data_IF_423428439163
#
_entry.id   IF_423428439163
#
_cell.length_a   1.000
_cell.length_b   1.000
_cell.length_c   1.000
_cell.angle_alpha   90.00
_cell.angle_beta   90.00
_cell.angle_gamma   90.00
#
_symmetry.space_group_name_H-M   'P 1'
#
loop_
_entity.id
_entity.type
_entity.pdbx_description
1 polymer ?
#
# COMPACT_ATOMS: atom_id res chain seq x y z
N UNK A 1 29.40 -10.54 8.97
CA UNK A 1 29.65 -11.47 10.16
C UNK A 1 27.81 -11.97 10.28
N UNK A 2 28.30 -13.34 8.86
CA UNK A 2 26.84 -13.71 9.28
C UNK A 2 26.24 -14.47 10.86
N UNK A 3 25.22 -13.94 11.20
CA UNK A 3 24.26 -13.83 12.73
C UNK A 3 24.23 -15.77 12.48
N UNK A 4 24.64 -16.52 13.15
CA UNK A 4 24.23 -17.70 13.01
C UNK A 4 22.91 -17.95 13.48
N UNK A 5 21.58 -18.18 12.44
CA UNK A 5 20.32 -18.47 13.38
C UNK A 5 20.72 -19.10 14.36
N UNK A 6 19.43 -18.51 15.78
CA UNK A 6 19.94 -19.43 16.99
C UNK A 6 19.50 -20.71 16.38
N UNK A 7 20.07 -21.96 17.03
CA UNK A 7 19.24 -23.53 16.82
C UNK A 7 18.51 -23.52 17.82
N UNK A 8 17.29 -23.23 17.27
CA UNK A 8 15.92 -23.71 18.44
C UNK A 8 15.92 -24.99 18.53
N UNK A 9 15.41 -25.42 19.58
CA UNK A 9 14.99 -26.86 20.08
C UNK A 9 14.24 -27.34 19.21
N UNK A 10 13.74 -28.89 18.27
CA UNK A 10 13.03 -29.27 17.68
C UNK A 10 11.54 -29.18 17.96
N UNK A 11 10.85 -29.45 17.06
CA UNK A 11 9.19 -29.74 17.88
C UNK A 11 9.49 -30.69 18.56
N UNK A 12 8.11 -30.91 19.48
CA UNK A 12 7.90 -32.15 19.94
C UNK A 12 7.62 -33.25 19.10
N UNK A 13 7.78 -34.89 19.22
CA UNK A 13 7.93 -35.95 18.77
C UNK A 13 6.31 -36.19 18.74
N UNK A 14 5.79 -35.38 19.20
CA UNK A 14 3.73 -36.39 19.26
C UNK A 14 3.30 -34.86 18.68
N UNK A 15 3.49 -34.35 17.90
CA UNK A 15 2.71 -33.74 16.75
C UNK A 15 2.16 -34.67 15.35
N UNK A 16 0.97 -35.10 15.69
CA UNK A 16 0.31 -35.52 14.56
C UNK A 16 -0.03 -35.22 13.30
N UNK A 17 0.81 -35.70 11.85
CA UNK A 17 0.66 -34.82 10.90
C UNK A 17 -0.96 -34.96 10.46
N UNK A 18 -1.38 -34.06 9.86
CA UNK A 18 -3.09 -34.04 9.61
C UNK A 18 -3.13 -35.38 8.68
N UNK A 19 -4.26 -35.74 8.63
CA UNK A 19 -4.62 -37.26 7.81
C UNK A 19 -5.79 -36.62 7.14
N UNK A 20 -5.86 -37.28 5.66
CA UNK A 20 -7.10 -37.51 4.85
C UNK A 20 -8.65 -37.76 5.88
N UNK A 21 -9.66 -37.78 6.17
CA UNK A 21 -10.72 -38.41 6.76
C UNK A 21 -11.31 -38.94 5.59
N UNK A 22 -11.70 -40.80 5.84
CA UNK A 22 -12.42 -41.64 4.93
C UNK A 22 -13.94 -40.76 4.59
N UNK A 23 -14.06 -39.94 4.90
CA UNK A 23 -15.41 -39.31 4.18
C UNK A 23 -15.26 -37.51 3.46
N UNK A 24 -13.90 -37.31 3.14
CA UNK A 24 -13.29 -36.07 2.86
C UNK A 24 -13.68 -36.48 0.99
N UNK A 25 -13.45 -37.44 1.14
CA UNK A 25 -14.28 -37.51 -1.19
C UNK A 25 -15.43 -38.50 -0.70
N UNK A 26 -16.71 -37.89 -1.33
CA UNK A 26 -17.64 -38.29 -0.95
C UNK A 26 -17.90 -39.57 -1.96
N UNK A 27 -18.24 -41.13 -2.28
CA UNK A 27 -18.28 -41.83 -3.07
C UNK A 27 -18.94 -41.37 -4.15
N UNK A 28 -18.58 -41.75 -5.45
CA UNK A 28 -19.12 -41.67 -7.16
C UNK A 28 -19.22 -43.40 -7.17
N UNK A 29 -19.75 -43.02 -8.62
CA UNK A 29 -20.00 -44.23 -9.15
C UNK A 29 -19.50 -44.62 -10.42
N UNK A 30 -18.27 -43.49 -11.03
CA UNK A 30 -17.71 -43.80 -12.42
C UNK A 30 -16.27 -44.38 -12.07
N UNK A 31 -15.48 -45.15 -12.72
CA UNK A 31 -14.09 -45.70 -12.89
C UNK A 31 -13.35 -44.69 -13.03
N UNK A 32 -12.16 -44.19 -11.92
CA UNK A 32 -11.43 -43.78 -12.21
C UNK A 32 -10.23 -44.27 -13.80
N UNK A 33 -10.53 -43.47 -14.38
CA UNK A 33 -9.25 -43.43 -15.63
C UNK A 33 -7.72 -43.62 -15.26
N UNK A 34 -6.83 -44.86 -15.69
CA UNK A 34 -5.88 -44.92 -15.74
C UNK A 34 -4.73 -43.66 -15.68
N UNK A 35 -5.19 -43.16 -16.51
CA UNK A 35 -4.48 -41.25 -16.77
C UNK A 35 -5.76 -40.38 -16.25
N UNK A 36 -5.04 -39.75 -14.81
CA UNK A 36 -5.61 -38.49 -14.07
C UNK A 36 -5.75 -37.48 -14.77
N UNK A 37 -6.84 -36.84 -15.02
CA UNK A 37 -6.96 -35.42 -15.23
C UNK A 37 -7.36 -34.48 -14.08
N UNK A 38 -7.50 -33.20 -14.36
CA UNK A 38 -8.05 -32.50 -13.63
C UNK A 38 -9.22 -32.38 -13.14
N UNK A 39 -9.46 -32.20 -11.89
CA UNK A 39 -10.89 -32.75 -10.91
C UNK A 39 -11.23 -33.52 -10.44
N UNK A 40 -9.69 -34.56 -10.79
CA UNK A 40 -9.86 -36.30 -9.85
C UNK A 40 -8.27 -36.36 -9.74
N UNK A 41 -6.93 -34.95 -10.13
CA UNK A 41 -5.76 -35.63 -9.55
C UNK A 41 -5.32 -35.87 -8.54
N UNK A 42 -4.44 -36.60 -8.01
CA UNK A 42 -3.83 -37.21 -6.60
C UNK A 42 -3.61 -35.86 -5.57
N UNK A 43 -3.20 -34.83 -6.10
CA UNK A 43 -3.35 -33.49 -5.00
C UNK A 43 -5.01 -32.80 -4.89
N UNK A 44 -6.07 -33.36 -5.68
CA UNK A 44 -7.24 -32.75 -5.35
C UNK A 44 -8.22 -34.02 -4.60
N UNK A 45 -7.69 -35.47 -5.10
CA UNK A 45 -8.55 -36.37 -4.25
C UNK A 45 -7.67 -36.23 -2.86
N UNK A 46 -6.61 -36.44 -2.41
CA UNK A 46 -5.69 -35.83 -1.38
C UNK A 46 -5.20 -35.01 -1.57
N UNK A 47 -5.82 -34.04 -0.57
CA UNK A 47 -4.84 -32.47 -0.75
C UNK A 47 -3.81 -32.23 0.48
N UNK A 48 -3.52 -33.44 1.22
CA UNK A 48 -2.68 -33.36 2.20
C UNK A 48 -1.33 -34.31 1.53
N UNK A 49 -1.86 -35.34 0.52
CA UNK A 49 -0.44 -36.11 -0.03
C UNK A 49 0.66 -35.15 -0.36
N UNK A 50 1.79 -35.25 -0.09
CA UNK A 50 2.98 -33.99 -0.09
C UNK A 50 4.09 -35.05 -1.57
N UNK A 51 3.67 -36.20 -2.00
CA UNK A 51 4.97 -37.07 -2.46
C UNK A 51 4.09 -37.87 -3.69
N UNK A 52 4.52 -38.35 -4.56
CA UNK A 52 4.04 -39.21 -5.31
C UNK A 52 4.56 -39.94 -6.35
N UNK A 53 4.54 -41.22 -6.03
CA UNK A 53 5.49 -42.20 -7.42
C UNK A 53 4.24 -42.14 -8.71
N UNK A 54 5.00 -41.49 -10.32
CA UNK A 54 4.14 -41.80 -10.76
C UNK A 54 5.10 -42.13 -12.07
N UNK A 55 4.30 -42.06 -13.52
CA UNK A 55 4.95 -42.76 -14.90
C UNK A 55 4.61 -41.17 -15.59
N UNK A 56 6.31 -40.92 -16.50
CA UNK A 56 5.99 -39.69 -17.65
C UNK A 56 5.34 -40.22 -18.79
N UNK A 57 4.52 -39.48 -19.10
CA UNK A 57 3.40 -40.40 -20.64
C UNK A 57 3.85 -39.26 -21.55
N UNK A 58 4.62 -37.98 -21.40
CA UNK A 58 4.60 -36.98 -22.43
C UNK A 58 6.04 -35.81 -22.09
N UNK A 59 6.92 -36.03 -23.14
CA UNK A 59 7.97 -35.22 -22.42
C UNK A 59 8.11 -34.15 -23.65
N UNK A 60 7.64 -32.94 -24.50
CA UNK A 60 8.12 -32.24 -25.62
C UNK A 60 9.14 -30.96 -24.97
N UNK A 61 10.24 -30.77 -26.15
CA UNK A 61 10.85 -29.34 -25.86
C UNK A 61 9.80 -28.34 -26.04
N UNK A 62 9.41 -26.96 -25.35
CA UNK A 62 8.79 -26.06 -25.98
C UNK A 62 9.97 -24.64 -25.98
N UNK A 63 9.92 -24.14 -26.93
CA UNK A 63 10.44 -22.54 -26.87
C UNK A 63 9.81 -21.72 -26.82
N UNK A 64 9.68 -21.34 -25.21
CA UNK A 64 8.88 -20.31 -25.01
C UNK A 64 9.08 -18.91 -24.39
N UNK A 65 8.71 -17.87 -24.40
CA UNK A 65 9.23 -16.28 -24.00
C UNK A 65 9.37 -16.53 -22.48
N UNK A 66 10.04 -16.18 -21.52
CA UNK A 66 10.43 -15.98 -19.91
C UNK A 66 8.85 -15.90 -19.60
N UNK A 67 8.65 -16.20 -18.61
CA UNK A 67 7.47 -16.05 -17.73
C UNK A 67 7.73 -14.63 -17.59
N UNK A 68 6.27 -13.42 -17.39
CA UNK A 68 6.40 -12.65 -17.00
C UNK A 68 6.18 -12.65 -15.47
N UNK A 69 6.95 -12.30 -14.41
CA UNK A 69 7.11 -11.82 -13.63
C UNK A 69 6.23 -10.92 -12.67
N UNK A 70 5.21 -11.33 -12.08
CA UNK A 70 4.14 -10.80 -11.53
C UNK A 70 4.44 -8.97 -11.53
N UNK A 71 4.00 -8.17 -12.50
CA UNK A 71 3.98 -6.92 -12.56
C UNK A 71 2.27 -6.25 -12.58
N UNK A 72 1.65 -5.74 -11.93
CA UNK A 72 0.60 -5.11 -11.67
C UNK A 72 -0.30 -4.55 -13.68
N UNK A 73 -1.31 -4.99 -13.73
CA UNK A 73 -1.72 -4.48 -14.98
C UNK A 73 -2.04 -3.00 -14.51
N UNK A 74 -1.35 -2.35 -15.05
CA UNK A 74 -0.81 -0.59 -15.76
C UNK A 74 -0.66 -0.51 -16.86
N UNK A 75 -2.16 0.00 -17.64
CA UNK A 75 -2.06 -0.22 -19.15
C UNK A 75 -1.23 1.35 -19.07
N UNK A 76 -0.14 0.95 -20.18
CA UNK A 76 0.77 1.94 -21.03
C UNK A 76 1.78 0.93 -21.65
N UNK A 77 1.19 1.12 -22.87
CA UNK A 77 2.31 0.50 -24.06
C UNK A 77 3.44 1.72 -24.60
N UNK A 78 5.01 0.84 -23.46
CA UNK A 78 5.72 1.25 -24.44
C UNK A 78 6.98 0.20 -24.45
N UNK A 79 7.94 -0.68 -25.29
CA UNK A 79 9.65 -0.76 -25.10
C UNK A 79 9.00 -2.65 -24.89
N UNK A 80 9.03 -2.88 -25.79
CA UNK A 80 9.22 -4.62 -25.75
C UNK A 80 11.03 -4.95 -25.13
N UNK A 81 11.19 -5.00 -24.08
CA UNK A 81 12.19 -5.56 -23.46
C UNK A 81 13.06 -7.33 -23.57
N UNK A 82 13.72 -7.47 -24.17
CA UNK A 82 14.07 -8.80 -24.57
C UNK A 82 14.28 -9.61 -23.07
N UNK A 83 13.05 -10.28 -22.81
CA UNK A 83 13.08 -11.39 -22.35
C UNK A 83 14.02 -12.09 -21.89
N UNK A 84 14.88 -12.64 -21.50
CA UNK A 84 15.13 -13.90 -21.31
C UNK A 84 14.83 -15.10 -22.17
N UNK A 85 14.94 -15.66 -23.42
CA UNK A 85 14.35 -17.22 -23.44
C UNK A 85 14.97 -18.39 -22.73
N UNK A 86 13.90 -18.96 -21.41
CA UNK A 86 14.38 -19.64 -20.86
C UNK A 86 13.69 -21.41 -21.98
N UNK A 87 14.46 -22.05 -22.37
CA UNK A 87 14.57 -23.60 -23.33
C UNK A 87 13.67 -24.21 -21.66
N UNK A 88 12.30 -24.27 -22.27
CA UNK A 88 11.51 -25.33 -21.05
C UNK A 88 11.05 -26.42 -21.68
N UNK A 89 10.55 -27.63 -20.72
CA UNK A 89 10.03 -28.65 -21.26
C UNK A 89 9.07 -29.29 -20.68
N UNK A 90 7.87 -29.47 -21.65
CA UNK A 90 6.02 -29.29 -20.91
C UNK A 90 6.02 -31.15 -21.12
N UNK A 91 5.87 -31.46 -19.95
CA UNK A 91 5.91 -33.13 -19.05
C UNK A 91 4.44 -33.00 -18.93
N UNK A 92 3.98 -34.37 -19.07
CA UNK A 92 2.73 -34.76 -18.85
C UNK A 92 2.95 -36.05 -17.92
N UNK A 93 2.19 -36.31 -16.89
CA UNK A 93 2.65 -37.45 -15.97
C UNK A 93 1.08 -38.46 -15.76
N UNK A 94 1.23 -39.63 -15.71
CA UNK A 94 -0.04 -40.63 -15.57
C UNK A 94 -0.98 -39.99 -14.18
N UNK A 95 -0.64 -39.73 -12.91
CA UNK A 95 -0.96 -38.76 -12.27
C UNK A 95 0.17 -37.83 -11.38
N UNK A 96 -0.48 -36.86 -10.82
CA UNK A 96 0.01 -35.62 -10.14
C UNK A 96 0.09 -35.13 -8.97
N UNK A 97 0.87 -34.78 -7.92
CA UNK A 97 0.83 -34.26 -6.63
C UNK A 97 0.62 -32.93 -6.60
N UNK A 98 0.95 -32.46 -7.68
CA UNK A 98 1.27 -30.47 -7.80
C UNK A 98 0.23 -30.23 -8.74
N UNK A 99 -0.42 -29.31 -8.12
CA UNK A 99 -2.00 -28.88 -8.44
C UNK A 99 -1.38 -27.47 -9.52
N UNK A 100 -2.48 -27.92 -10.95
CA UNK A 100 -2.24 -26.76 -11.84
C UNK A 100 -3.10 -25.75 -11.48
N UNK A 101 -2.96 -24.11 -12.26
CA UNK A 101 -3.84 -23.60 -11.61
C UNK A 101 -5.25 -23.51 -12.36
N UNK A 102 -5.80 -23.06 -11.56
CA UNK A 102 -7.33 -22.95 -11.30
C UNK A 102 -8.24 -22.60 -10.61
N UNK A 103 -9.02 -21.81 -10.87
CA UNK A 103 -10.63 -21.57 -9.58
C UNK A 103 -10.30 -20.35 -8.72
N UNK A 104 -8.48 -19.35 -9.33
CA UNK A 104 -8.38 -18.20 -8.97
C UNK A 104 -7.19 -18.91 -7.63
N UNK A 105 -7.04 -20.26 -7.31
CA UNK A 105 -5.83 -20.77 -7.08
C UNK A 105 -4.61 -20.52 -7.84
N UNK A 106 -3.39 -19.98 -7.32
CA UNK A 106 -2.01 -20.26 -8.16
C UNK A 106 -1.76 -21.68 -8.23
N UNK A 107 -0.82 -22.57 -9.47
CA UNK A 107 0.04 -23.29 -9.34
C UNK A 107 0.83 -23.58 -8.33
N UNK A 108 1.07 -25.05 -7.77
CA UNK A 108 1.94 -25.13 -7.13
C UNK A 108 3.44 -25.06 -7.56
N UNK A 109 4.80 -25.41 -6.76
CA UNK A 109 5.72 -26.03 -7.55
C UNK A 109 6.50 -27.07 -6.65
N UNK A 110 7.43 -27.70 -7.17
CA UNK A 110 8.08 -28.88 -6.23
C UNK A 110 8.95 -29.51 -7.47
N UNK A 111 9.51 -30.41 -7.08
CA UNK A 111 10.93 -31.67 -7.88
C UNK A 111 9.94 -32.55 -8.37
N UNK A 112 10.77 -33.12 -9.42
CA UNK A 112 10.18 -34.59 -10.01
C UNK A 112 11.58 -35.21 -10.13
N UNK A 113 11.60 -36.41 -9.21
CA UNK A 113 13.07 -37.02 -9.51
C UNK A 113 12.96 -38.58 -10.17
N UNK A 114 13.46 -38.54 -10.39
CA UNK A 114 13.58 -40.20 -11.45
C UNK A 114 14.36 -40.82 -10.93
N UNK A 115 13.32 -41.82 -10.48
CA UNK A 115 13.81 -43.09 -9.83
C UNK A 115 14.66 -43.85 -10.02
N UNK A 116 15.24 -43.81 -11.42
CA UNK A 116 16.44 -44.97 -11.61
C UNK A 116 18.09 -44.04 -11.70
N UNK A 117 17.76 -42.72 -12.04
CA UNK A 117 18.87 -42.31 -12.12
C UNK A 117 19.17 -41.23 -10.86
N UNK A 118 18.50 -41.10 -10.42
CA UNK A 118 18.15 -40.00 -8.83
C UNK A 118 18.03 -38.48 -9.56
N UNK A 119 17.88 -38.32 -10.72
CA UNK A 119 17.95 -36.83 -11.07
C UNK A 119 16.93 -36.34 -10.49
N UNK A 120 17.19 -34.97 -10.21
CA UNK A 120 16.17 -33.96 -9.79
C UNK A 120 15.58 -32.80 -11.15
N UNK A 121 14.80 -33.09 -11.21
CA UNK A 121 14.18 -31.63 -12.08
C UNK A 121 12.98 -30.66 -11.17
N UNK A 122 13.02 -29.40 -11.53
CA UNK A 122 12.45 -28.52 -10.86
C UNK A 122 11.46 -28.27 -11.56
N UNK A 123 10.07 -27.99 -11.02
CA UNK A 123 8.93 -27.49 -11.49
C UNK A 123 8.67 -26.01 -11.68
N UNK A 124 8.75 -25.15 -13.04
CA UNK A 124 8.39 -23.71 -12.74
C UNK A 124 7.44 -23.86 -12.52
N UNK A 125 6.00 -24.16 -12.87
CA UNK A 125 5.03 -24.04 -13.25
C UNK A 125 4.12 -25.10 -13.88
N UNK A 126 2.67 -25.14 -13.29
CA UNK A 126 1.70 -26.03 -14.32
C UNK A 126 0.42 -25.69 -14.53
N UNK A 127 0.45 -25.83 -16.05
CA UNK A 127 -0.96 -25.22 -16.11
C UNK A 127 -1.91 -26.15 -16.75
N UNK A 128 -3.58 -25.97 -16.72
CA UNK A 128 -3.95 -26.45 -17.72
C UNK A 128 -4.16 -26.80 -18.62
N UNK A 129 -3.75 -27.75 -19.86
CA UNK A 129 -4.45 -27.77 -21.19
C UNK A 129 -5.78 -28.57 -21.07
N UNK A 130 -6.94 -27.97 -21.59
CA UNK A 130 -8.26 -29.19 -21.69
C UNK A 130 -8.52 -29.74 -20.14
N UNK A 131 -8.07 -31.42 -20.01
CA UNK A 131 -8.47 -31.82 -18.99
C UNK A 131 -7.11 -32.21 -18.29
N UNK A 132 -5.92 -32.00 -19.50
CA UNK A 132 -4.56 -32.31 -18.46
C UNK A 132 -3.74 -31.26 -17.77
N UNK A 133 -3.11 -32.01 -16.72
CA UNK A 133 -1.92 -31.02 -15.69
C UNK A 133 -0.56 -31.30 -16.78
N UNK A 134 -0.53 -29.73 -17.40
CA UNK A 134 0.98 -29.83 -17.98
C UNK A 134 1.86 -29.34 -17.41
N UNK A 135 3.29 -29.73 -16.91
CA UNK A 135 4.58 -29.55 -15.84
C UNK A 135 5.22 -28.98 -16.94
N UNK A 136 5.43 -27.34 -16.47
CA UNK A 136 6.90 -26.71 -17.14
C UNK A 136 8.42 -26.87 -16.21
N UNK A 137 9.41 -27.58 -17.18
CA UNK A 137 10.49 -28.37 -16.40
C UNK A 137 11.69 -28.07 -16.99
N UNK A 138 12.98 -27.23 -16.65
CA UNK A 138 13.67 -26.72 -16.37
C UNK A 138 14.80 -27.78 -17.71
N UNK A 139 14.26 -29.08 -17.66
CA UNK A 139 14.98 -29.90 -18.16
C UNK A 139 14.13 -30.85 -18.94
N UNK A 140 14.35 -32.15 -19.32
CA UNK A 140 13.19 -33.35 -20.13
C UNK A 140 13.56 -34.39 -19.40
N UNK A 141 12.52 -35.17 -19.26
CA UNK A 141 12.26 -36.25 -18.38
C UNK A 141 11.62 -37.54 -19.41
N UNK A 142 12.56 -38.54 -19.96
CA UNK A 142 12.05 -39.19 -20.67
C UNK A 142 10.95 -40.04 -20.58
N UNK A 143 10.36 -39.78 -21.85
CA UNK A 143 8.85 -40.58 -21.29
C UNK A 143 9.12 -42.58 -21.15
N UNK A 144 7.99 -42.57 -19.95
CA UNK A 144 7.99 -43.87 -19.79
C UNK A 144 8.69 -44.05 -18.38
N UNK A 145 9.66 -43.39 -18.05
CA UNK A 145 10.53 -43.12 -16.96
C UNK A 145 9.64 -43.14 -15.45
N UNK A 146 10.14 -44.09 -14.56
CA UNK A 146 8.81 -43.38 -13.50
C UNK A 146 9.96 -42.89 -12.13
N UNK A 147 8.89 -42.07 -11.84
CA UNK A 147 9.70 -40.77 -11.34
C UNK A 147 8.67 -40.12 -10.14
N UNK A 148 9.21 -40.10 -8.98
CA UNK A 148 8.83 -39.91 -7.59
C UNK A 148 8.35 -37.58 -7.86
N UNK A 149 7.61 -37.57 -7.24
CA UNK A 149 6.90 -35.86 -7.54
C UNK A 149 7.09 -35.42 -5.90
N UNK A 150 7.38 -34.39 -5.64
CA UNK A 150 7.41 -33.72 -4.07
C UNK A 150 7.08 -32.45 -4.66
N UNK A 151 6.05 -32.03 -3.24
CA UNK A 151 5.00 -30.80 -3.75
C UNK A 151 5.84 -29.97 -2.45
N UNK A 152 5.98 -28.66 -3.00
CA UNK A 152 6.36 -27.49 -2.22
C UNK A 152 5.29 -26.91 -1.26
N UNK A 153 5.63 -27.72 -0.15
CA UNK A 153 4.53 -28.14 0.97
C UNK A 153 3.93 -26.57 1.88
N UNK A 154 5.00 -25.91 2.24
CA UNK A 154 4.84 -24.31 2.74
C UNK A 154 3.81 -23.62 1.93
N UNK A 155 4.14 -23.62 0.29
CA UNK A 155 3.35 -23.31 -0.58
C UNK A 155 2.15 -23.67 -0.49
N UNK A 156 1.77 -25.00 -0.63
CA UNK A 156 0.56 -25.40 -0.81
C UNK A 156 -0.21 -25.92 0.51
N UNK A 157 0.09 -25.52 1.69
CA UNK A 157 -0.52 -25.62 2.65
C UNK A 157 -0.88 -24.36 2.66
N UNK A 158 -0.07 -23.16 2.35
CA UNK A 158 -0.41 -21.67 2.67
C UNK A 158 -1.87 -21.44 1.47
N UNK A 159 -2.06 -22.10 0.39
CA UNK A 159 -2.76 -22.15 -0.82
C UNK A 159 -4.21 -22.61 -0.28
N UNK A 160 -3.99 -23.79 0.03
CA UNK A 160 -5.43 -24.46 0.65
C UNK A 160 -6.09 -23.84 2.02
N UNK A 161 -5.03 -22.81 3.15
CA UNK A 161 -5.56 -22.47 3.78
C UNK A 161 -6.48 -21.40 3.78
N UNK A 162 -5.62 -20.46 2.49
CA UNK A 162 -6.20 -19.30 2.32
C UNK A 162 -7.10 -19.72 1.29
N UNK A 163 -7.40 -20.64 0.17
CA UNK A 163 -8.42 -20.68 -0.81
C UNK A 163 -10.00 -21.29 -0.05
N UNK A 164 -9.09 -22.37 1.04
CA UNK A 164 -10.47 -22.96 2.61
C UNK A 164 -11.09 -21.77 3.03
N UNK A 165 -10.37 -21.01 3.51
CA UNK A 165 -10.78 -19.57 3.97
C UNK A 165 -11.26 -18.48 3.23
N UNK A 166 -11.40 -18.06 2.12
CA UNK A 166 -12.30 -18.02 1.37
C UNK A 166 -13.70 -18.24 0.72
N UNK A 167 -13.89 -19.29 0.53
CA UNK A 167 -15.22 -20.20 0.96
C UNK A 167 -15.86 -20.02 2.02
N UNK A 168 -15.22 -19.83 3.20
CA UNK A 168 -16.13 -19.85 4.07
C UNK A 168 -16.65 -18.13 4.39
N UNK A 169 -15.51 -17.09 4.41
CA UNK A 169 -16.13 -16.18 3.97
C UNK A 169 -17.52 -15.38 2.98
N UNK A 170 -16.88 -16.41 1.85
CA UNK A 170 -18.19 -16.13 0.71
C UNK A 170 -19.33 -17.00 0.96
N UNK A 171 -19.10 -17.63 1.40
CA UNK A 171 -20.21 -18.21 2.23
C UNK A 171 -21.21 -17.43 3.31
N UNK A 172 -20.51 -16.91 4.15
CA UNK A 172 -21.16 -15.87 5.38
C UNK A 172 -21.22 -14.81 4.20
N UNK A 173 -20.80 -13.76 4.10
CA UNK A 173 -21.30 -12.19 2.64
C UNK A 173 -22.30 -12.95 1.82
N UNK A 174 -22.19 -14.14 1.41
CA UNK A 174 -23.72 -14.68 0.62
C UNK A 174 -25.05 -14.65 1.43
N UNK A 175 -24.84 -14.66 2.97
CA UNK A 175 -26.04 -14.61 3.97
C UNK A 175 -26.37 -13.15 4.22
N UNK A 176 -25.48 -12.50 3.92
CA UNK A 176 -25.81 -10.85 4.14
C UNK A 176 -26.01 -10.13 2.79
N UNK A 177 -26.70 -10.93 1.80
CA UNK A 177 -26.56 -10.38 0.49
C UNK A 177 -25.59 -9.74 -0.24
N UNK A 178 -24.79 -10.29 -0.08
CA UNK A 178 -22.80 -9.78 -0.86
C UNK A 178 -22.29 -10.91 -1.28
N UNK A 179 -23.06 -11.45 -2.49
CA UNK A 179 -22.21 -12.24 -3.08
C UNK A 179 -20.99 -12.12 -3.63
N UNK A 180 -19.92 -12.88 -3.67
CA UNK A 180 -18.67 -12.78 -3.75
C UNK A 180 -18.49 -12.71 -5.93
N UNK A 181 -18.28 -11.11 -6.24
CA UNK A 181 -18.00 -11.20 -7.34
C UNK A 181 -16.69 -11.71 -8.16
N UNK A 182 -15.43 -11.42 -7.50
CA UNK A 182 -14.37 -11.90 -7.66
C UNK A 182 -13.37 -12.25 -6.32
N UNK A 183 -12.40 -12.99 -6.12
CA UNK A 183 -11.34 -13.30 -5.21
C UNK A 183 -10.04 -13.38 -5.64
N UNK A 184 -8.95 -13.17 -5.30
CA UNK A 184 -7.33 -13.37 -5.67
C UNK A 184 -6.71 -13.72 -4.04
N UNK A 185 -6.16 -14.66 -4.52
CA UNK A 185 -5.06 -15.37 -3.57
C UNK A 185 -3.70 -14.57 -3.79
N UNK A 186 -2.55 -13.78 -3.32
CA UNK A 186 -1.99 -12.75 -3.51
C UNK A 186 -0.76 -13.64 -3.08
N UNK A 187 0.29 -13.19 -3.14
CA UNK A 187 1.72 -13.51 -3.07
C UNK A 187 1.87 -13.20 -1.10
N UNK A 188 2.20 -14.41 -0.93
CA UNK A 188 2.49 -14.83 0.47
C UNK A 188 3.40 -13.52 1.25
N UNK A 189 3.23 -13.11 2.20
CA UNK A 189 2.58 -12.93 3.02
C UNK A 189 1.33 -12.00 3.22
N UNK A 190 1.38 -11.43 1.70
CA UNK A 190 0.51 -10.57 1.25
C UNK A 190 -1.43 -10.63 1.93
N UNK A 191 -1.93 -9.95 2.04
CA UNK A 191 -3.36 -10.06 2.31
C UNK A 191 -4.10 -10.94 1.05
N UNK A 192 -4.93 -11.65 1.09
CA UNK A 192 -5.62 -12.28 -0.15
C UNK A 192 -7.41 -10.68 0.31
N UNK A 193 -8.20 -10.79 -1.06
CA UNK A 193 -9.28 -10.20 -0.87
C UNK A 193 -10.33 -10.81 -1.82
N UNK A 194 -11.58 -10.94 -1.24
CA UNK A 194 -12.98 -10.48 -2.16
C UNK A 194 -13.30 -9.29 -2.68
N UNK A 195 -13.70 -9.18 -3.77
CA UNK A 195 -14.81 -8.51 -4.29
C UNK A 195 -15.87 -8.12 -4.10
N UNK A 196 -16.49 -7.72 -3.19
CA UNK A 196 -18.35 -7.47 -3.07
C UNK A 196 -19.05 -6.60 -3.57
N UNK A 197 -20.04 -6.38 -3.83
CA UNK A 197 -21.06 -5.11 -4.27
C UNK A 197 -21.23 -4.08 -3.88
N UNK A 198 -20.57 -4.27 -2.46
CA UNK A 198 -20.89 -3.15 -2.02
C UNK A 198 -19.31 -3.02 -0.87
N UNK A 199 -18.68 -2.08 -0.45
CA UNK A 199 -18.35 -1.76 1.15
C UNK A 199 -19.18 -2.72 2.16
N UNK A 200 -18.86 -2.91 2.84
CA UNK A 200 -19.42 -3.85 3.70
C UNK A 200 -19.53 -3.43 5.47
N UNK A 201 -20.61 -2.72 6.46
CA UNK A 201 -20.31 -1.94 7.04
C UNK A 201 -19.19 -2.83 8.39
N UNK A 202 -18.87 -1.77 9.53
CA UNK A 202 -18.14 -2.07 10.39
C UNK A 202 -18.60 -3.56 11.10
N UNK A 203 -19.90 -3.75 11.23
CA UNK A 203 -20.57 -4.29 12.12
C UNK A 203 -20.92 -5.75 11.29
N UNK A 204 -20.81 -5.45 9.96
CA UNK A 204 -20.94 -6.90 8.86
C UNK A 204 -19.84 -7.71 9.14
N UNK A 205 -18.55 -6.75 8.31
CA UNK A 205 -17.19 -7.31 8.74
C UNK A 205 -16.85 -8.07 9.94
N UNK A 206 -17.24 -7.59 11.33
CA UNK A 206 -17.06 -8.12 12.70
C UNK A 206 -18.01 -9.54 12.62
N UNK A 207 -18.82 -9.28 12.24
CA UNK A 207 -20.09 -10.30 12.21
C UNK A 207 -19.60 -11.89 11.18
N UNK A 208 -19.22 -11.77 9.73
CA UNK A 208 -18.65 -12.22 9.51
C UNK A 208 -17.29 -12.67 10.45
N UNK A 209 -16.55 -12.27 10.48
CA UNK A 209 -14.93 -12.79 11.38
C UNK A 209 -15.44 -13.59 12.15
N UNK A 210 -16.63 -12.94 13.29
CA UNK A 210 -16.48 -13.60 14.71
C UNK A 210 -17.38 -15.46 14.09
N UNK A 211 -18.20 -15.37 13.27
CA UNK A 211 -19.03 -16.57 12.58
C UNK A 211 -18.01 -17.53 12.07
N UNK A 212 -16.70 -17.38 11.00
CA UNK A 212 -15.88 -17.88 10.74
C UNK A 212 -14.96 -18.33 11.42
N UNK A 213 -14.86 -18.07 12.73
CA UNK A 213 -13.54 -18.18 13.55
C UNK A 213 -14.53 -19.48 14.57
N UNK A 214 -16.26 -18.79 14.57
CA UNK A 214 -16.52 -19.66 15.55
C UNK A 214 -16.75 -21.17 14.83
N UNK A 215 -16.91 -20.99 13.20
CA UNK A 215 -16.64 -22.17 12.49
C UNK A 215 -15.26 -23.05 12.22
N UNK A 216 -14.43 -22.04 12.69
CA UNK A 216 -12.88 -22.72 12.35
C UNK A 216 -12.83 -23.74 14.35
N UNK A 217 -13.29 -22.93 15.22
CA UNK A 217 -13.41 -23.56 16.38
C UNK A 217 -14.17 -24.97 16.68
N UNK A 218 -15.32 -24.78 15.83
CA UNK A 218 -15.84 -26.35 15.85
C UNK A 218 -15.64 -27.39 14.63
N UNK A 219 -14.67 -26.67 14.20
CA UNK A 219 -13.83 -27.79 13.19
C UNK A 219 -14.81 -28.53 12.58
N UNK A 220 -15.33 -27.42 11.25
CA UNK A 220 -16.62 -27.55 10.66
C UNK A 220 -16.09 -28.62 9.53
N UNK A 221 -16.64 -29.43 8.92
CA UNK A 221 -16.09 -30.38 7.73
C UNK A 221 -16.22 -29.82 6.72
N UNK A 222 -15.37 -30.34 5.46
CA UNK A 222 -14.93 -30.50 4.63
C UNK A 222 -15.42 -31.41 3.52
N UNK A 223 -16.36 -31.57 2.67
CA UNK A 223 -16.35 -32.33 1.62
C UNK A 223 -16.49 -32.40 0.00
N UNK A 224 -15.62 -33.26 -0.44
CA UNK A 224 -15.80 -33.10 -2.10
C UNK A 224 -16.65 -34.18 -2.79
N UNK A 225 -17.78 -33.79 -3.78
CA UNK A 225 -18.55 -34.48 -4.47
C UNK A 225 -17.76 -34.59 -5.87
N UNK A 226 -17.92 -35.46 -6.09
CA UNK A 226 -17.55 -35.73 -8.44
C UNK A 226 -18.91 -36.14 -8.74
N UNK A 227 -18.74 -35.48 -10.27
CA UNK A 227 -19.92 -35.77 -10.93
C UNK A 227 -19.23 -36.18 -12.57
N UNK A 228 -19.74 -36.82 -13.31
CA UNK A 228 -19.40 -36.51 -14.87
C UNK A 228 -19.57 -35.42 -15.33
N UNK A 229 -19.17 -34.62 -16.09
CA UNK A 229 -19.42 -33.67 -17.02
C UNK A 229 -19.78 -33.82 -18.07
N UNK A 230 -21.14 -33.76 -18.39
CA UNK A 230 -22.25 -33.84 -20.10
C UNK A 230 -21.81 -32.34 -20.37
N UNK A 231 -21.86 -32.54 -21.68
CA UNK A 231 -21.93 -30.48 -22.06
C UNK A 231 -22.89 -29.70 -22.57
N UNK A 232 -24.24 -30.41 -21.35
CA UNK A 232 -25.66 -29.70 -21.01
C UNK A 232 -25.84 -29.20 -19.65
N UNK A 233 -24.92 -30.30 -18.29
CA UNK A 233 -24.76 -30.03 -17.14
C UNK A 233 -23.49 -29.20 -16.79
N UNK A 234 -22.84 -28.59 -17.55
CA UNK A 234 -21.28 -28.02 -16.94
C UNK A 234 -22.00 -26.99 -16.38
N UNK A 235 -21.16 -26.66 -15.23
CA UNK A 235 -21.41 -24.99 -14.89
C UNK A 235 -20.78 -23.82 -15.61
N UNK A 236 -21.43 -22.98 -15.53
CA UNK A 236 -20.88 -21.59 -16.42
C UNK A 236 -19.89 -21.01 -15.83
N UNK A 237 -19.28 -21.73 -14.57
CA UNK A 237 -17.93 -20.70 -13.75
C UNK A 237 -17.15 -21.74 -14.66
N UNK A 238 -17.00 -22.72 -14.81
CA UNK A 238 -15.97 -23.95 -15.58
C UNK A 238 -15.34 -22.92 -16.62
N UNK A 239 -14.67 -23.32 -17.48
CA UNK A 239 -13.70 -23.13 -18.91
C UNK A 239 -14.40 -23.56 -19.59
N UNK A 240 -14.64 -23.04 -20.82
CA UNK A 240 -15.30 -23.63 -22.30
C UNK A 240 -14.81 -25.20 -22.47
N UNK A 241 -13.13 -25.23 -22.38
CA UNK A 241 -12.33 -26.08 -23.32
C UNK A 241 -12.50 -27.08 -22.05
N UNK A 242 -12.75 -27.16 -20.78
CA UNK A 242 -13.51 -28.55 -19.55
C UNK A 242 -14.64 -29.84 -20.58
N UNK A 243 -14.07 -30.71 -21.43
CA UNK A 243 -15.19 -31.12 -22.15
C UNK A 243 -14.89 -32.37 -21.80
N UNK A 244 -15.99 -33.17 -21.41
CA UNK A 244 -15.89 -34.75 -20.93
C UNK A 244 -14.57 -34.77 -19.51
N UNK A 245 -14.81 -34.18 -18.76
CA UNK A 245 -14.09 -34.18 -17.42
C UNK A 245 -15.12 -34.55 -16.43
N UNK A 246 -14.74 -34.42 -15.03
CA UNK A 246 -15.74 -34.19 -13.59
C UNK A 246 -16.03 -32.89 -13.03
N UNK A 247 -17.21 -32.72 -13.12
CA UNK A 247 -17.47 -31.36 -11.72
C UNK A 247 -17.16 -31.95 -10.31
N UNK A 248 -16.14 -31.06 -10.07
CA UNK A 248 -15.65 -31.21 -8.70
C UNK A 248 -16.42 -30.44 -7.58
N UNK A 249 -17.26 -30.80 -6.59
CA UNK A 249 -18.15 -29.56 -5.49
C UNK A 249 -17.24 -30.02 -4.19
N UNK A 250 -17.04 -28.33 -3.89
CA UNK A 250 -16.73 -28.74 -2.44
C UNK A 250 -17.99 -28.02 -1.94
N UNK A 251 -18.48 -28.84 -0.56
CA UNK A 251 -19.43 -28.65 0.57
C UNK A 251 -18.54 -28.55 2.40
N UNK A 252 -18.58 -26.91 2.16
CA UNK A 252 -18.28 -26.93 3.57
C UNK A 252 -19.41 -26.60 4.47
N UNK A 253 -19.36 -27.96 5.20
CA UNK A 253 -21.12 -28.50 5.52
C UNK A 253 -21.98 -27.19 6.42
N UNK A 254 -22.75 -26.92 5.98
CA UNK A 254 -23.81 -25.53 6.46
C UNK A 254 -23.42 -24.05 6.47
N UNK A 255 -22.27 -23.84 5.15
CA UNK A 255 -21.64 -22.95 5.17
C UNK A 255 -21.62 -22.30 3.58
N UNK A 256 -20.89 -23.04 2.56
CA UNK A 256 -20.88 -23.13 1.21
C UNK A 256 -20.64 -24.29 0.27
N UNK A 257 -21.49 -24.13 -1.08
CA UNK A 257 -21.55 -25.32 -1.60
C UNK A 257 -21.67 -25.00 -2.80
N UNK A 258 -19.97 -25.15 -3.67
CA UNK A 258 -20.31 -25.00 -5.20
C UNK A 258 -18.77 -25.51 -5.94
N UNK A 259 -19.02 -25.43 -7.24
CA UNK A 259 -17.77 -26.00 -8.05
C UNK A 259 -16.52 -25.11 -7.57
N UNK A 260 -15.96 -26.20 -7.17
CA UNK A 260 -14.54 -25.45 -7.39
C UNK A 260 -12.96 -26.64 -7.55
N UNK A 261 -12.30 -26.22 -8.29
CA UNK A 261 -11.29 -27.52 -8.92
C UNK A 261 -9.88 -26.74 -7.61
N UNK A 262 -9.96 -26.23 -6.99
CA UNK A 262 -8.84 -26.03 -6.11
C UNK A 262 -8.34 -27.25 -5.38
N UNK A 263 -7.46 -27.15 -4.26
CA UNK A 263 -7.14 -27.76 -3.16
C UNK A 263 -7.91 -27.83 -1.52
N UNK A 264 -8.58 -28.20 -1.35
CA UNK A 264 -9.08 -27.60 -0.13
C UNK A 264 -8.57 -28.20 1.31
N UNK A 265 -8.65 -27.49 2.57
CA UNK A 265 -8.34 -28.32 3.62
C UNK A 265 -9.41 -29.53 4.34
N UNK A 266 -9.32 -30.39 4.92
CA UNK A 266 -10.24 -31.74 4.99
C UNK A 266 -11.34 -30.81 6.59
N UNK A 267 -11.37 -29.76 6.50
CA UNK A 267 -11.80 -29.59 8.51
C UNK A 267 -11.16 -27.82 7.93
N UNK A 268 -12.06 -27.22 9.12
CA UNK A 268 -11.62 -25.94 9.19
C UNK A 268 -10.82 -25.16 10.40
N UNK A 269 -10.80 -26.66 10.99
CA UNK A 269 -9.70 -26.29 12.42
C UNK A 269 -8.03 -26.23 11.95
N UNK A 270 -7.50 -26.44 10.87
CA UNK A 270 -5.96 -26.16 10.54
C UNK A 270 -5.93 -25.15 10.19
N UNK A 271 -7.10 -24.37 9.65
CA UNK A 271 -6.77 -22.84 9.62
C UNK A 271 -6.16 -21.89 10.40
N UNK A 272 -6.51 -22.25 11.69
CA UNK A 272 -6.70 -21.70 13.01
C UNK A 272 -7.20 -20.64 13.57
N UNK A 273 -6.92 -19.50 12.50
CA UNK A 273 -8.06 -17.87 12.62
C UNK A 273 -8.46 -17.16 11.19
N UNK A 274 -9.27 -16.70 11.26
CA UNK A 274 -9.26 -15.80 9.75
C UNK A 274 -9.70 -14.44 10.23
N UNK A 275 -8.53 -13.54 9.71
CA UNK A 275 -8.84 -12.09 10.27
C UNK A 275 -9.38 -11.74 8.81
N UNK A 276 -10.07 -10.69 8.92
CA UNK A 276 -11.03 -9.53 8.14
C UNK A 276 -10.37 -8.35 8.60
N UNK A 277 -9.87 -7.73 7.68
CA UNK A 277 -9.48 -6.16 7.81
C UNK A 277 -9.86 -5.16 7.86
N UNK A 278 -10.07 -4.19 8.75
CA UNK A 278 -11.12 -2.74 8.93
C UNK A 278 -11.34 -2.29 7.71
N UNK A 279 -10.12 -1.98 6.67
CA UNK A 279 -10.39 -1.36 5.65
C UNK A 279 -10.53 -2.31 4.25
N UNK A 280 -10.86 -1.12 3.63
CA UNK A 280 -11.74 -1.80 1.81
C UNK A 280 -11.09 -1.15 0.94
N UNK A 281 -10.61 -1.73 0.01
CA UNK A 281 -10.48 -0.64 -1.56
C UNK A 281 -11.66 -0.41 -2.40
N UNK A 282 -11.76 0.66 -3.11
CA UNK A 282 -13.53 0.55 -3.81
C UNK A 282 -12.59 0.47 -5.31
N UNK A 283 -13.53 -0.19 -5.84
CA UNK A 283 -12.80 -1.02 -7.21
C UNK A 283 -13.67 0.06 -8.58
N UNK A 284 -14.71 -0.24 -8.85
CA UNK A 284 -15.47 0.49 -9.85
C UNK A 284 -16.75 0.11 -9.81
N UNK A 285 -17.83 1.17 -10.03
CA UNK A 285 -19.17 1.79 -8.71
C UNK A 285 -19.18 1.81 -7.57
N UNK A 286 -19.94 0.82 -7.46
CA UNK A 286 -20.02 0.54 -5.59
C UNK A 286 -19.02 -0.51 -5.19
N UNK A 287 -18.21 -1.13 -5.62
CA UNK A 287 -17.63 -2.31 -5.65
C UNK A 287 -16.84 -2.37 -4.63
N UNK A 288 -16.36 -2.95 -3.56
CA UNK A 288 -15.02 -2.87 -2.88
C UNK A 288 -14.50 -4.26 -3.00
N UNK A 289 -13.07 -4.12 -2.56
CA UNK A 289 -12.30 -4.92 -2.13
C UNK A 289 -12.32 -5.31 -0.78
N UNK A 290 -12.37 -6.64 0.34
CA UNK A 290 -12.31 -6.61 1.26
C UNK A 290 -11.11 -7.76 1.33
N UNK A 291 -10.37 -7.11 1.94
CA UNK A 291 -8.99 -8.13 2.59
C UNK A 291 -9.19 -8.79 3.92
N UNK A 292 -8.41 -10.20 3.90
CA UNK A 292 -8.46 -10.98 4.61
C UNK A 292 -7.06 -11.38 4.49
N UNK A 293 -6.97 -12.80 5.57
CA UNK A 293 -5.67 -13.23 6.39
C UNK A 293 -6.10 -14.50 6.78
N UNK A 294 -5.75 -15.84 6.59
CA UNK A 294 -5.75 -17.22 7.11
C UNK A 294 -4.94 -17.58 7.89
N UNK A 295 -4.67 -18.29 9.10
CA UNK A 295 -3.54 -19.11 9.43
C UNK A 295 -2.46 -18.53 9.46
N UNK A 296 -1.27 -18.72 9.26
CA UNK A 296 -0.09 -18.41 9.37
C UNK A 296 0.20 -17.13 8.76
N UNK A 297 -0.65 -16.41 7.71
CA UNK A 297 -0.91 -15.46 7.33
C UNK A 297 -1.10 -14.37 8.51
N UNK A 298 -2.18 -14.65 9.11
CA UNK A 298 -2.37 -13.80 10.63
C UNK A 298 -0.83 -13.11 11.21
N UNK A 299 -0.64 -14.25 11.36
CA UNK A 299 0.63 -14.05 12.24
C UNK A 299 1.67 -13.40 11.51
N UNK A 300 1.80 -13.02 10.76
CA UNK A 300 2.65 -12.62 9.37
C UNK A 300 2.81 -11.30 9.51
N UNK A 301 1.16 -10.93 9.37
CA UNK A 301 0.20 -9.40 9.38
C UNK A 301 0.63 -9.14 10.84
N UNK A 302 -0.08 -9.75 11.93
CA UNK A 302 0.33 -9.20 13.37
C UNK A 302 1.77 -8.73 13.55
N UNK A 303 2.53 -9.66 13.68
CA UNK A 303 3.77 -9.40 13.71
C UNK A 303 4.64 -7.74 13.21
N UNK A 304 4.35 -7.36 12.25
CA UNK A 304 4.89 -5.90 11.26
C UNK A 304 3.89 -4.87 12.19
N UNK A 305 2.57 -5.44 12.45
CA UNK A 305 1.15 -4.69 13.10
C UNK A 305 1.74 -4.10 14.33
N UNK A 306 2.11 -5.17 15.33
CA UNK A 306 2.52 -4.89 16.41
C UNK A 306 4.05 -4.23 17.27
N UNK A 307 4.48 -4.61 16.03
CA UNK A 307 6.30 -3.85 16.60
C UNK A 307 5.82 -2.43 15.72
N UNK A 308 4.69 -1.97 14.22
CA UNK A 308 5.04 -0.61 14.25
C UNK A 308 4.16 0.24 15.23
N UNK A 309 3.29 -0.18 16.15
CA UNK A 309 2.35 0.66 17.00
C UNK A 309 3.21 0.67 18.66
N UNK A 310 4.48 -0.22 18.49
CA UNK A 310 5.10 -0.32 19.53
C UNK A 310 6.37 0.72 19.34
N UNK A 311 6.52 0.92 18.00
CA UNK A 311 7.58 1.92 17.82
C UNK A 311 6.97 3.60 17.85
N UNK A 312 5.75 3.40 17.79
CA UNK A 312 4.89 4.56 17.59
C UNK A 312 4.56 5.22 19.02
N UNK A 313 4.57 4.29 19.53
CA UNK A 313 4.58 4.49 21.47
C UNK A 313 5.36 4.28 22.02
N UNK A 314 7.08 4.59 21.44
CA UNK A 314 8.40 4.65 22.15
C UNK A 314 8.76 6.12 21.82
N UNK A 315 8.12 6.49 20.22
CA UNK A 315 8.18 8.09 19.70
C UNK A 315 7.74 9.14 20.62
N UNK A 316 6.69 8.30 21.10
CA UNK A 316 5.96 9.07 21.83
C UNK A 316 5.86 9.38 23.34
N UNK A 317 6.80 8.45 23.97
CA UNK A 317 6.49 7.81 25.73
C UNK A 317 5.63 7.60 26.23
N UNK A 318 4.64 7.01 25.13
CA UNK A 318 3.33 6.53 25.95
C UNK A 318 3.43 4.65 25.87
N UNK A 319 1.95 3.94 26.44
CA UNK A 319 1.75 2.92 26.35
C UNK A 319 1.34 2.64 24.64
N UNK A 320 1.13 1.77 24.04
CA UNK A 320 0.50 1.05 22.96
C UNK A 320 -0.72 1.44 22.99
N UNK A 321 -1.53 1.19 23.70
CA UNK A 321 -2.94 1.71 23.96
C UNK A 321 -3.47 3.28 24.09
N UNK A 322 -2.16 4.27 24.37
CA UNK A 322 -2.45 5.48 24.21
C UNK A 322 -2.13 6.30 23.38
N UNK A 323 -1.39 5.60 21.79
CA UNK A 323 -0.98 6.08 21.34
C UNK A 323 -1.20 6.71 20.31
N UNK A 324 -2.94 6.28 20.31
CA UNK A 324 -3.78 7.36 19.17
C UNK A 324 -4.08 8.62 20.07
N UNK A 325 -4.79 8.45 21.64
CA UNK A 325 -4.39 10.16 22.31
C UNK A 325 -3.45 10.71 22.44
N UNK A 326 -2.35 10.19 22.13
CA UNK A 326 -1.08 10.98 22.29
C UNK A 326 -0.88 11.60 21.19
N UNK A 327 -0.64 11.01 20.07
CA UNK A 327 -1.02 11.62 18.56
C UNK A 327 -1.82 12.63 18.55
N UNK A 328 -2.96 12.44 19.14
CA UNK A 328 -4.57 13.82 19.02
C UNK A 328 -3.45 14.54 19.85
N UNK A 329 -3.22 14.55 20.96
CA UNK A 329 -2.33 15.20 21.84
C UNK A 329 -1.16 16.01 21.16
N UNK A 330 -0.19 15.52 20.59
CA UNK A 330 0.33 16.14 20.25
C UNK A 330 0.21 17.09 18.87
N UNK A 331 -0.68 16.81 17.74
CA UNK A 331 -1.00 17.32 16.69
C UNK A 331 -1.76 18.90 17.43
N UNK A 332 -2.48 18.81 18.79
CA UNK A 332 -3.22 19.64 19.47
C UNK A 332 -2.45 20.84 19.63
N UNK A 333 -1.20 20.30 20.47
CA UNK A 333 0.27 20.94 20.49
C UNK A 333 0.36 21.70 19.99
N UNK A 334 1.16 21.13 19.14
CA UNK A 334 1.39 22.03 17.47
C UNK A 334 0.51 22.64 17.48
N UNK A 335 -0.73 22.85 17.19
CA UNK A 335 -1.72 23.65 16.93
C UNK A 335 -1.30 25.40 17.92
N UNK A 336 -1.44 24.72 18.73
CA UNK A 336 -1.45 25.97 20.17
C UNK A 336 0.03 26.54 20.20
N UNK A 337 1.26 25.67 19.90
CA UNK A 337 2.33 25.99 19.29
C UNK A 337 2.17 27.38 18.22
N UNK A 338 1.96 26.72 16.89
CA UNK A 338 1.45 27.92 16.31
C UNK A 338 0.76 29.16 16.55
N UNK A 339 -0.15 29.19 17.07
CA UNK A 339 -1.23 30.07 17.82
C UNK A 339 -0.20 31.05 18.65
N UNK A 340 0.62 30.65 19.53
CA UNK A 340 1.13 31.33 20.57
C UNK A 340 2.37 32.12 19.94
N UNK A 341 3.28 31.36 18.51
CA UNK A 341 4.78 31.90 17.64
C UNK A 341 3.65 33.03 17.24
N UNK A 342 2.55 33.01 16.63
CA UNK A 342 1.57 34.33 15.61
C UNK A 342 1.51 35.42 16.99
N UNK A 343 0.76 34.67 17.86
CA UNK A 343 0.53 35.89 19.12
C UNK A 343 1.69 36.91 19.40
N UNK A 344 2.93 35.98 19.88
CA UNK A 344 4.27 36.30 19.97
C UNK A 344 4.80 37.56 18.95
N UNK A 345 4.67 36.89 17.55
CA UNK A 345 5.00 37.69 16.45
C UNK A 345 4.28 38.99 16.08
N UNK A 346 3.16 39.29 16.33
CA UNK A 346 2.22 40.51 16.54
C UNK A 346 2.64 41.57 17.77
N UNK A 347 3.12 40.94 18.76
CA UNK A 347 3.16 41.34 19.84
C UNK A 347 4.54 41.72 19.42
N UNK A 348 5.57 41.34 19.30
CA UNK A 348 6.65 42.06 18.73
C UNK A 348 6.68 42.85 17.82
N UNK A 349 5.82 42.55 16.79
CA UNK A 349 5.23 43.78 15.65
C UNK A 349 4.86 45.44 16.46
N UNK A 350 4.21 44.89 16.99
CA UNK A 350 3.97 46.61 17.77
C UNK A 350 5.34 46.63 18.88
N UNK A 351 6.30 46.61 19.46
CA UNK A 351 7.37 46.81 19.92
C UNK A 351 8.11 47.30 18.61
N UNK A 352 8.63 47.05 17.94
CA UNK A 352 9.47 47.21 16.54
C UNK A 352 8.51 48.62 15.94
N UNK A 353 7.28 48.30 15.81
CA UNK A 353 6.59 49.67 15.30
C UNK A 353 7.14 51.52 16.53
N UNK A 354 7.06 50.77 17.52
CA UNK A 354 7.56 51.70 18.73
C UNK A 354 9.01 52.26 18.45
N UNK A 355 9.64 51.70 18.23
CA UNK A 355 10.99 51.40 17.85
C UNK A 355 11.31 52.30 16.63
N UNK A 356 10.94 51.85 15.62
CA UNK A 356 11.02 52.60 14.63
C UNK A 356 10.19 54.11 14.65
N UNK A 357 9.48 54.35 15.43
CA UNK A 357 8.47 55.64 15.48
C UNK A 357 9.80 56.44 16.57
N UNK A 358 10.56 56.11 17.31
CA UNK A 358 10.91 57.24 18.35
C UNK A 358 12.62 57.03 17.60
N UNK A 359 13.07 56.64 16.33
CA UNK A 359 14.31 56.50 15.29
C UNK A 359 13.68 57.43 14.13
N UNK A 360 12.50 57.65 13.99
CA UNK A 360 11.78 58.21 13.09
C UNK A 360 12.59 59.84 13.00
N UNK A 361 12.57 60.23 12.30
CA UNK A 361 13.24 61.90 11.85
C UNK A 361 12.73 62.82 10.90
N UNK A 362 12.77 64.11 10.85
CA UNK A 362 11.65 64.89 10.04
C UNK A 362 12.85 65.44 8.99
N UNK A 363 12.62 65.58 7.76
CA UNK A 363 13.35 65.98 7.20
C UNK A 363 12.17 66.27 5.64
N UNK A 364 12.24 67.98 5.58
CA UNK A 364 11.87 68.39 5.00
C UNK A 364 10.62 68.80 5.32
N UNK A 365 10.37 67.98 6.74
CA UNK A 365 8.45 68.10 6.72
C UNK A 365 7.92 67.40 6.88
N UNK A 366 8.39 65.95 6.53
CA UNK A 366 8.29 64.75 5.96
C UNK A 366 9.30 63.65 7.33
N UNK A 367 8.27 63.04 8.10
CA UNK A 367 8.55 61.84 9.20
C UNK A 367 9.09 60.96 8.28
N UNK A 368 10.28 60.35 8.40
CA UNK A 368 10.80 59.49 7.87
C UNK A 368 11.79 58.10 8.96
N UNK A 369 11.28 56.86 8.76
CA UNK A 369 12.15 56.52 9.01
C UNK A 369 12.35 54.93 8.54
N UNK A 370 13.44 53.86 8.86
CA UNK A 370 13.59 52.46 8.76
C UNK A 370 13.23 51.84 9.36
N UNK A 371 13.26 50.65 9.10
CA UNK A 371 13.53 49.44 9.56
C UNK A 371 14.32 47.82 9.01
N UNK A 372 15.29 47.52 9.11
CA UNK A 372 16.03 46.27 8.73
C UNK A 372 16.34 45.78 9.67
N UNK A 373 15.77 43.87 9.81
CA UNK A 373 15.44 42.60 10.07
C UNK A 373 16.21 41.76 9.55
N UNK A 374 17.00 40.78 10.07
CA UNK A 374 17.15 39.53 9.97
C UNK A 374 16.48 38.39 10.78
N UNK A 375 15.50 37.90 9.92
CA UNK A 375 15.12 36.42 10.31
C UNK A 375 15.52 35.16 10.18
N UNK A 376 16.45 34.67 10.92
CA UNK A 376 17.07 33.50 10.62
C UNK A 376 16.20 31.70 10.33
N UNK A 377 14.97 32.12 11.03
CA UNK A 377 13.69 30.84 11.35
C UNK A 377 12.64 31.01 11.30
N UNK A 378 12.21 32.58 10.50
CA UNK A 378 11.14 32.54 9.57
C UNK A 378 10.78 32.79 7.85
N UNK A 379 9.92 32.12 7.43
CA UNK A 379 9.71 32.36 6.05
C UNK A 379 8.63 33.06 6.04
N UNK A 380 7.96 33.91 7.00
CA UNK A 380 7.29 34.70 6.80
C UNK A 380 7.13 36.58 7.16
N UNK A 381 8.80 36.53 6.93
CA UNK A 381 8.98 38.30 6.98
C UNK A 381 8.43 38.92 6.11
N UNK A 382 7.58 38.60 5.04
CA UNK A 382 6.85 39.77 4.64
C UNK A 382 5.71 40.37 5.37
N UNK A 383 4.85 39.12 6.00
CA UNK A 383 3.82 39.12 6.64
C UNK A 383 4.42 40.09 8.16
N UNK A 384 5.34 40.00 8.70
CA UNK A 384 5.78 40.51 9.82
C UNK A 384 5.97 42.32 10.03
N UNK A 385 7.39 42.44 8.35
CA UNK A 385 6.90 43.85 7.88
C UNK A 385 5.30 44.66 7.46
N UNK A 386 4.57 43.66 7.16
CA UNK A 386 3.39 43.98 6.70
C UNK A 386 2.73 44.15 7.75
N UNK A 387 2.59 43.72 8.97
CA UNK A 387 2.27 43.86 10.56
C UNK A 387 2.83 45.01 10.94
N UNK A 388 3.86 45.35 11.02
CA UNK A 388 4.68 46.27 11.64
C UNK A 388 4.30 48.12 10.75
N UNK A 389 4.20 47.64 9.40
CA UNK A 389 3.97 48.94 8.48
C UNK A 389 2.19 49.67 9.06
N UNK A 390 1.44 48.90 8.95
CA UNK A 390 -0.19 48.52 9.26
C UNK A 390 -0.40 49.32 10.04
N UNK A 391 0.46 48.90 11.70
CA UNK A 391 0.82 49.99 12.94
C UNK A 391 0.93 50.82 12.90
N UNK A 392 2.19 51.39 12.35
CA UNK A 392 3.20 52.23 12.23
C UNK A 392 2.02 53.33 11.56
N UNK A 393 1.01 53.25 10.31
CA UNK A 393 0.28 54.28 9.50
C UNK A 393 -1.09 54.38 10.44
N UNK A 394 -1.46 53.29 11.18
CA UNK A 394 -2.49 53.67 12.14
C UNK A 394 -1.96 54.66 13.30
N UNK A 395 -1.16 54.51 14.23
CA UNK A 395 -0.52 55.17 15.06
C UNK A 395 -0.19 56.80 14.55
N UNK A 396 0.27 57.15 13.16
CA UNK A 396 0.38 58.27 12.74
C UNK A 396 -0.87 58.73 12.24
N UNK A 397 -1.77 57.80 11.12
CA UNK A 397 -3.35 58.67 11.52
C UNK A 397 -3.96 58.95 12.54
N UNK A 398 -3.72 58.11 13.42
CA UNK A 398 -4.25 58.78 15.03
C UNK A 398 -3.54 59.59 15.21
N UNK A 399 -2.63 60.47 15.22
CA UNK A 399 -1.99 61.45 15.96
C UNK A 399 -2.20 62.28 14.85
N UNK A 400 -2.95 62.33 13.63
CA UNK A 400 -2.93 63.65 12.60
C UNK A 400 -1.68 63.99 11.61
N UNK A 401 -0.82 62.80 11.93
CA UNK A 401 0.51 63.19 11.00
C UNK A 401 -0.19 63.18 9.67
N UNK A 402 0.21 63.87 8.84
CA UNK A 402 -0.30 63.74 7.12
C UNK A 402 0.85 63.78 6.02
N UNK A 403 1.94 63.24 6.77
CA UNK A 403 3.13 63.48 5.97
C UNK A 403 4.57 62.79 6.12
N UNK A 404 4.55 61.68 6.38
CA UNK A 404 5.25 60.61 6.50
C UNK A 404 5.57 59.40 5.26
N UNK A 405 7.65 58.86 5.03
CA UNK A 405 7.79 57.90 4.10
C UNK A 405 8.66 56.68 5.44
N UNK A 406 7.95 55.82 5.13
CA UNK A 406 8.75 54.42 6.09
C UNK A 406 9.60 53.32 4.48
N UNK A 407 10.34 52.50 5.08
CA UNK A 407 10.90 51.47 4.27
C UNK A 407 11.28 50.61 5.19
N UNK A 408 10.68 49.51 5.29
CA UNK A 408 11.22 48.40 6.00
C UNK A 408 11.40 47.03 5.47
N UNK A 409 12.38 46.42 5.41
CA UNK A 409 13.27 45.62 4.74
C UNK A 409 13.26 44.53 6.02
N UNK A 410 13.21 43.19 5.49
CA UNK A 410 13.74 41.56 6.22
C UNK A 410 14.63 41.03 5.11
N UNK A 411 15.22 39.90 5.62
CA UNK A 411 16.07 39.12 5.54
C UNK A 411 16.17 37.67 6.05
N UNK A 412 15.22 36.43 5.30
CA UNK A 412 15.19 35.52 6.18
C UNK A 412 14.83 34.51 4.65
N UNK A 413 14.66 33.38 5.45
CA UNK A 413 14.65 32.30 4.26
C UNK A 413 13.72 32.26 3.72
N UNK A 414 12.61 33.12 3.94
CA UNK A 414 11.94 33.38 2.91
C UNK A 414 11.98 34.45 1.48
N UNK A 415 13.36 34.59 1.60
CA UNK A 415 13.70 36.00 0.87
C UNK A 415 13.95 37.55 1.79
N UNK A 416 14.45 38.38 1.00
CA UNK A 416 14.71 39.71 0.96
C UNK A 416 13.87 40.45 0.61
N UNK A 417 12.52 40.64 1.30
CA UNK A 417 11.30 41.85 0.93
C UNK A 417 11.60 43.02 1.45
N UNK A 418 11.44 44.27 0.89
CA UNK A 418 11.34 45.52 1.21
C UNK A 418 9.85 46.31 0.74
N UNK A 419 9.39 46.60 1.82
CA UNK A 419 7.97 47.41 1.89
C UNK A 419 8.10 49.03 2.18
N UNK A 420 8.01 50.09 1.25
CA UNK A 420 8.00 51.34 1.43
C UNK A 420 6.49 51.59 1.67
N UNK A 421 6.40 52.33 2.25
CA UNK A 421 4.69 53.14 2.38
C UNK A 421 5.09 54.62 3.13
N UNK A 422 3.60 55.50 2.96
CA UNK A 422 4.06 56.91 3.47
C UNK A 422 2.94 57.26 2.63
N UNK A 423 2.97 58.56 2.83
CA UNK A 423 1.88 59.64 2.77
C UNK A 423 2.47 61.60 1.98
N UNK A 424 2.44 61.76 1.23
CA UNK A 424 1.74 61.83 -0.04
C UNK A 424 2.30 60.03 -0.83
N UNK A 425 1.59 59.78 -1.54
CA UNK A 425 1.74 58.32 -2.35
C UNK A 425 2.48 58.66 -3.25
N UNK A 426 3.44 60.03 -4.03
CA UNK A 426 4.33 60.39 -4.80
C UNK A 426 5.43 59.98 -3.99
N UNK A 427 5.78 60.26 -2.92
CA UNK A 427 6.80 60.14 -1.88
C UNK A 427 7.47 58.69 -2.28
N UNK A 428 6.35 57.83 -1.98
CA UNK A 428 6.06 55.96 -2.43
C UNK A 428 6.81 55.62 -3.54
N UNK A 429 6.02 56.48 -4.55
CA UNK A 429 5.99 56.09 -5.75
C UNK A 429 8.19 56.54 -6.26
N UNK A 430 8.36 57.65 -5.96
CA UNK A 430 9.68 58.45 -6.32
C UNK A 430 10.91 57.43 -5.81
N UNK A 431 10.17 56.56 -4.15
CA UNK A 431 11.61 56.45 -3.47
C UNK A 431 11.49 54.75 -4.08
N UNK A 432 10.58 53.95 -4.04
CA UNK A 432 10.16 52.73 -5.24
C UNK A 432 11.18 52.81 -6.87
N UNK A 433 11.13 53.92 -7.51
CA UNK A 433 12.30 54.68 -8.66
C UNK A 433 13.58 54.27 -8.23
N UNK A 434 14.14 55.24 -7.32
CA UNK A 434 14.83 55.29 -6.78
C UNK A 434 15.54 53.66 -6.14
N UNK A 435 14.73 52.93 -5.47
CA UNK A 435 15.44 51.75 -5.09
C UNK A 435 15.66 50.73 -6.27
N UNK A 436 14.63 51.30 -7.66
CA UNK A 436 15.29 50.64 -8.60
C UNK A 436 16.18 51.08 -9.25
N UNK A 437 16.62 51.73 -9.75
CA UNK A 437 17.99 52.82 -9.99
C UNK A 437 19.27 52.19 -9.17
N UNK A 438 19.05 52.75 -8.16
CA UNK A 438 20.20 52.72 -6.78
C UNK A 438 21.12 51.35 -6.41
N UNK A 439 19.47 50.69 -6.42
CA UNK A 439 19.81 49.00 -6.08
C UNK A 439 19.47 48.27 -6.48
N UNK A 440 20.41 47.94 -7.56
CA UNK A 440 20.31 46.67 -8.63
C UNK A 440 19.67 45.48 -7.98
N UNK A 441 18.88 44.49 -8.76
CA UNK A 441 18.49 43.57 -8.53
C UNK A 441 17.38 43.56 -7.37
N UNK A 442 16.52 44.35 -7.11
CA UNK A 442 15.20 45.03 -6.50
C UNK A 442 14.48 44.81 -7.63
N UNK A 443 13.17 43.82 -7.43
CA UNK A 443 11.89 43.82 -8.15
C UNK A 443 10.94 43.86 -7.57
N UNK A 444 10.01 44.82 -7.98
CA UNK A 444 8.82 45.50 -7.19
C UNK A 444 7.97 46.81 -7.51
N UNK A 445 7.12 46.71 -7.40
CA UNK A 445 5.37 47.71 -7.67
C UNK A 445 5.26 47.98 -6.32
N UNK A 446 4.35 49.33 -6.69
CA UNK A 446 3.17 49.58 -5.87
C UNK A 446 2.82 51.42 -5.81
N UNK A 447 1.82 52.17 -5.66
CA UNK A 447 1.49 53.59 -5.41
C UNK A 447 1.47 54.16 -4.32
N UNK A 448 0.69 53.46 -3.54
CA UNK A 448 0.52 54.15 -2.01
C UNK A 448 1.08 53.47 -1.49
N UNK A 449 1.78 51.84 -1.61
CA UNK A 449 2.57 50.27 -0.91
C UNK A 449 3.29 49.91 -1.93
N UNK A 450 4.57 50.51 -1.88
CA UNK A 450 5.14 49.58 -2.73
C UNK A 450 5.94 48.40 -2.41
N UNK A 451 5.88 47.39 -2.79
CA UNK A 451 6.50 46.07 -2.46
C UNK A 451 7.52 45.56 -3.21
N UNK A 452 8.48 45.01 -2.77
CA UNK A 452 9.65 44.40 -3.59
C UNK A 452 10.25 43.13 -3.01
N UNK A 453 10.97 42.24 -3.67
CA UNK A 453 12.31 41.63 -3.07
C UNK A 453 13.60 41.96 -3.86
N UNK A 454 14.71 41.58 -2.99
CA UNK A 454 15.93 41.51 -3.52
C UNK A 454 16.09 40.08 -3.78
N UNK A 455 16.63 40.22 -5.42
CA UNK A 455 16.65 38.84 -6.28
C UNK A 455 17.24 37.72 -5.83
N UNK A 456 18.57 38.13 -4.90
CA UNK A 456 19.37 37.27 -4.03
C UNK A 456 20.13 37.65 -3.06
N UNK A 457 20.18 37.06 -2.07
CA UNK A 457 21.33 37.32 -0.71
C UNK A 457 20.43 37.59 0.31
N UNK A 458 20.96 38.62 1.30
CA UNK A 458 20.58 39.39 2.64
C UNK A 458 20.90 41.07 2.19
N UNK A 459 19.90 41.26 2.83
CA UNK A 459 20.00 43.17 2.87
C UNK A 459 21.87 43.12 3.92
N UNK A 460 22.69 43.76 3.26
CA UNK A 460 24.15 44.47 3.39
C UNK A 460 24.08 45.79 4.38
N UNK A 461 24.65 46.09 5.01
CA UNK A 461 25.13 47.12 5.92
C UNK A 461 24.88 48.24 4.80
N UNK A 462 25.56 48.46 3.93
CA UNK A 462 25.77 49.42 2.74
C UNK A 462 24.36 49.41 1.70
N UNK A 463 23.64 48.18 1.75
CA UNK A 463 22.57 48.29 1.25
C UNK A 463 21.30 49.17 1.71
N UNK A 464 21.30 48.73 2.96
CA UNK A 464 20.65 49.35 4.40
C UNK A 464 20.53 50.79 4.49
N UNK A 465 22.09 51.46 4.62
CA UNK A 465 22.39 53.00 4.32
C UNK A 465 21.39 53.51 3.35
N UNK A 466 22.16 52.95 1.80
CA UNK A 466 21.08 53.21 0.56
C UNK A 466 19.90 53.44 0.26
N UNK A 467 18.97 52.63 1.54
CA UNK A 467 17.40 52.74 1.24
C UNK A 467 17.46 53.69 2.09
N UNK A 468 17.97 53.73 2.91
CA UNK A 468 18.04 55.25 4.34
C UNK A 468 17.97 56.59 3.44
N UNK A 469 19.00 56.71 2.16
CA UNK A 469 19.47 58.12 1.41
C UNK A 469 18.18 57.99 1.00
N UNK A 470 17.63 57.33 0.61
CA UNK A 470 16.51 57.14 -0.51
C UNK A 470 15.33 57.45 -0.37
N UNK A 471 15.10 57.35 1.35
CA UNK A 471 14.06 57.71 1.36
C UNK A 471 13.95 59.19 1.95
N UNK A 472 14.86 59.53 2.61
CA UNK A 472 15.15 61.04 2.55
C UNK A 472 15.55 61.90 1.85
N UNK A 473 15.40 61.31 0.45
CA UNK A 473 15.81 62.06 -0.69
C UNK A 473 14.24 61.88 -1.19
N UNK A 474 13.71 60.84 -1.41
CA UNK A 474 12.01 60.88 -1.67
C UNK A 474 11.31 61.79 -0.59
N UNK A 475 11.57 62.24 0.51
CA UNK A 475 10.83 63.20 1.61
C UNK A 475 11.25 64.54 1.35
N UNK A 476 12.50 64.89 0.69
CA UNK A 476 13.13 66.12 0.33
C UNK A 476 12.32 66.90 -0.62
N UNK A 477 11.07 66.60 -0.98
CA UNK A 477 10.07 67.47 -1.78
C UNK A 477 9.93 68.49 -1.57
#
# INVERSE_FOLDING_TARGET
>A
MAVASPILPPLPAHLIAPSIPNDYLRPFSFPLPKHKFVGVLACQRDPLLKELDTKVTRCEKRSAPAPATGKGSGKGQKGKKDEPVVELWEVELEDTVLFPEGGGQPSDTGTIVDLTSGTSVKVEKILRHGLTAVHYCLSPLPVGTSVRIHVDWDRRWDHMTQHTGQHVLSGLFDTLSLPTLSWSLTPSPQACYIELPRTPTATELAHVQESANQLIRANTRVHVSLSLSDSASRPKSMPEDYVGGVVREVDIVGVDRGPCCGTHLPSLAPLQMVYVFPWTTSVRGTSARVYFAVGPRVLAALAPAAEGLRQVGLELGCAQTEAVDKVREVIGQGKDARKREQRAREELAGYVTREVLDAAETVDGVLVGTLFRQEEDSPASLEFLSNVSYRIKDLLEARGTTSYLFALASSGPGGSPLVIFGMPETGVVRAGELVREKLGGVKGGGRGRWQGKKAEGKWTEEEEKVVGEIVRQAAGL
#
